data_IF_262619052545
#
_entry.id   IF_262619052545
#
_cell.length_a   1.000
_cell.length_b   1.000
_cell.length_c   1.000
_cell.angle_alpha   90.00
_cell.angle_beta   90.00
_cell.angle_gamma   90.00
#
_symmetry.space_group_name_H-M   'P 1'
#
loop_
_entity.id
_entity.type
_entity.pdbx_description
1 polymer ?
#
# COMPACT_ATOMS: atom_id res chain seq x y z
N UNK A 1 41.88 -53.08 -34.32
CA UNK A 1 41.59 -52.53 -33.05
C UNK A 1 41.29 -50.62 -33.32
N UNK A 2 40.23 -49.89 -32.56
CA UNK A 2 39.57 -48.88 -32.59
C UNK A 2 38.09 -48.87 -32.83
N UNK A 3 37.20 -49.51 -31.43
CA UNK A 3 35.95 -49.27 -31.59
C UNK A 3 35.76 -48.18 -31.48
N UNK A 4 34.61 -47.44 -32.52
CA UNK A 4 33.87 -46.23 -32.45
C UNK A 4 32.61 -46.51 -31.40
N UNK A 5 32.43 -46.09 -30.42
CA UNK A 5 31.77 -46.04 -29.59
C UNK A 5 30.58 -44.87 -29.55
N UNK A 6 29.22 -44.55 -30.36
CA UNK A 6 28.12 -43.98 -30.44
C UNK A 6 27.51 -43.81 -28.62
N UNK A 7 27.69 -42.82 -28.20
CA UNK A 7 27.14 -42.76 -26.96
C UNK A 7 25.08 -42.35 -27.22
N UNK A 8 24.59 -43.17 -26.49
CA UNK A 8 23.02 -42.97 -26.78
C UNK A 8 22.36 -42.16 -26.25
N UNK A 9 21.61 -41.22 -26.76
CA UNK A 9 20.48 -40.54 -26.41
C UNK A 9 20.45 -40.44 -24.87
N UNK A 10 19.58 -41.79 -24.31
CA UNK A 10 19.39 -41.82 -23.31
C UNK A 10 20.96 -41.80 -21.76
N UNK A 11 22.01 -42.22 -22.44
CA UNK A 11 22.93 -41.52 -21.76
C UNK A 11 23.52 -40.11 -21.29
N UNK A 12 22.90 -39.35 -21.96
CA UNK A 12 22.57 -37.97 -22.24
C UNK A 12 22.21 -37.39 -21.36
N UNK A 13 20.62 -37.63 -21.04
CA UNK A 13 19.58 -37.19 -19.61
C UNK A 13 19.71 -38.24 -18.53
N UNK A 14 20.94 -39.14 -18.11
CA UNK A 14 20.88 -39.81 -17.26
C UNK A 14 22.42 -39.11 -16.21
N UNK A 15 22.29 -38.04 -17.01
CA UNK A 15 23.44 -37.15 -16.30
C UNK A 15 22.50 -35.73 -16.21
N UNK A 16 20.99 -35.77 -15.68
CA UNK A 16 20.42 -34.92 -15.02
C UNK A 16 20.52 -35.13 -13.50
N UNK A 17 20.98 -35.69 -12.79
CA UNK A 17 21.02 -35.86 -11.53
C UNK A 17 22.07 -34.67 -10.63
N UNK A 18 22.37 -33.70 -11.41
CA UNK A 18 23.20 -33.03 -10.82
C UNK A 18 22.27 -31.75 -10.51
N UNK A 19 22.74 -31.78 -8.92
CA UNK A 19 21.91 -30.61 -8.47
C UNK A 19 21.88 -29.23 -9.29
N UNK A 20 20.99 -28.46 -9.60
CA UNK A 20 21.18 -27.20 -9.86
C UNK A 20 21.63 -26.61 -8.73
N UNK A 21 22.59 -26.74 -8.20
CA UNK A 21 23.35 -25.82 -8.00
C UNK A 21 22.99 -23.98 -8.52
N UNK A 22 21.87 -23.56 -8.02
CA UNK A 22 21.41 -22.05 -8.33
C UNK A 22 22.85 -21.00 -8.09
N UNK A 23 23.88 -20.94 -8.67
CA UNK A 23 24.98 -20.23 -8.56
C UNK A 23 24.35 -19.03 -8.82
N UNK A 24 23.90 -18.23 -7.92
CA UNK A 24 22.85 -17.13 -8.60
C UNK A 24 23.73 -15.87 -8.90
N UNK A 25 23.96 -16.32 -9.99
CA UNK A 25 24.35 -14.74 -11.30
C UNK A 25 23.33 -13.67 -10.92
N UNK A 26 23.83 -12.46 -10.55
CA UNK A 26 22.71 -11.70 -10.21
C UNK A 26 21.72 -11.32 -11.28
N UNK A 27 22.31 -10.89 -12.06
CA UNK A 27 21.60 -11.03 -13.54
C UNK A 27 20.62 -11.65 -14.08
N UNK A 28 20.83 -12.96 -13.49
CA UNK A 28 19.54 -13.96 -13.83
C UNK A 28 18.54 -13.70 -12.73
N UNK A 29 18.95 -13.72 -11.78
CA UNK A 29 17.70 -13.29 -10.84
C UNK A 29 17.16 -12.03 -10.63
N UNK A 30 17.70 -11.12 -10.99
CA UNK A 30 17.45 -9.63 -11.80
C UNK A 30 16.22 -9.81 -12.85
N UNK A 31 16.62 -10.59 -13.94
CA UNK A 31 15.85 -11.11 -15.37
C UNK A 31 14.42 -11.74 -14.82
N UNK A 32 14.86 -12.55 -13.48
CA UNK A 32 13.08 -13.29 -13.40
C UNK A 32 12.58 -12.69 -12.40
N UNK A 33 12.98 -11.66 -11.87
CA UNK A 33 12.15 -10.74 -10.93
C UNK A 33 11.54 -10.10 -11.37
N UNK A 34 12.13 -9.39 -13.04
CA UNK A 34 11.51 -8.65 -13.51
C UNK A 34 10.42 -9.39 -14.76
N UNK A 35 10.48 -10.68 -14.65
CA UNK A 35 9.47 -11.19 -15.59
C UNK A 35 8.92 -11.41 -14.92
N UNK A 36 8.41 -11.50 -13.52
CA UNK A 36 7.67 -11.75 -12.44
C UNK A 36 6.36 -10.39 -12.18
N UNK A 37 7.21 -9.43 -12.08
CA UNK A 37 6.58 -8.16 -11.94
C UNK A 37 5.91 -7.88 -13.40
N UNK A 38 6.86 -8.00 -15.08
CA UNK A 38 6.03 -7.98 -16.14
C UNK A 38 4.39 -9.00 -16.46
N UNK A 39 4.62 -10.17 -15.81
CA UNK A 39 3.21 -11.37 -15.83
C UNK A 39 2.58 -10.55 -14.60
N UNK A 40 3.09 -10.04 -13.25
CA UNK A 40 1.90 -9.56 -12.46
C UNK A 40 1.09 -8.14 -13.63
N UNK A 41 1.59 -7.32 -13.88
CA UNK A 41 1.35 -5.68 -14.52
C UNK A 41 0.77 -6.60 -15.61
N UNK A 42 0.66 -7.67 -16.34
CA UNK A 42 0.02 -8.11 -17.33
C UNK A 42 -1.44 -8.31 -17.13
N UNK A 43 -1.60 -9.03 -15.89
CA UNK A 43 -3.22 -9.24 -14.98
C UNK A 43 -4.10 -7.99 -15.15
N UNK A 44 -5.56 -8.86 -14.97
CA UNK A 44 -6.50 -7.96 -15.27
C UNK A 44 -7.14 -7.51 -13.82
N UNK A 45 -7.57 -6.65 -13.49
CA UNK A 45 -8.35 -6.74 -12.52
C UNK A 45 -9.56 -7.28 -12.26
N UNK A 46 -10.51 -8.07 -11.47
CA UNK A 46 -11.16 -7.98 -10.98
C UNK A 46 -12.90 -7.51 -11.98
N UNK A 47 -12.48 -6.17 -11.75
CA UNK A 47 -13.45 -5.28 -12.27
C UNK A 47 -13.13 -5.07 -13.95
N UNK A 48 -12.58 -5.67 -14.44
CA UNK A 48 -11.90 -5.71 -15.64
C UNK A 48 -10.87 -4.54 -16.14
N UNK A 49 -10.52 -4.30 -15.33
CA UNK A 49 -9.47 -3.04 -15.73
C UNK A 49 -7.97 -3.52 -16.08
N UNK A 50 -7.36 -3.08 -16.32
CA UNK A 50 -5.59 -3.37 -16.71
C UNK A 50 -5.16 -2.84 -14.94
N UNK A 51 -4.24 -4.18 -14.77
CA UNK A 51 -4.21 -4.25 -12.93
C UNK A 51 -3.14 -2.70 -13.20
N UNK A 52 -2.31 -2.51 -14.11
CA UNK A 52 -1.57 -1.45 -14.14
C UNK A 52 -2.38 -0.02 -14.24
N UNK A 53 -2.56 1.28 -14.10
CA UNK A 53 -3.16 2.23 -14.40
C UNK A 53 -1.99 2.50 -15.44
N UNK A 54 -2.78 3.34 -16.37
CA UNK A 54 -2.15 4.12 -17.24
C UNK A 54 -1.04 4.98 -16.92
N UNK A 55 -0.09 5.02 -18.04
CA UNK A 55 1.11 5.57 -17.60
C UNK A 55 2.04 5.40 -16.15
N UNK A 56 1.76 3.77 -15.59
CA UNK A 56 2.23 3.02 -14.37
C UNK A 56 3.92 2.82 -15.56
N UNK A 57 4.55 2.49 -14.38
CA UNK A 57 5.70 1.11 -14.33
C UNK A 57 5.29 0.39 -13.04
N UNK A 58 5.35 -0.99 -13.32
CA UNK A 58 5.74 -2.02 -11.90
C UNK A 58 7.50 -1.96 -11.24
N UNK A 59 6.89 -1.46 -10.11
CA UNK A 59 7.97 -1.32 -9.22
C UNK A 59 8.38 -2.57 -8.34
N UNK A 60 9.71 -3.15 -7.59
CA UNK A 60 10.02 -3.93 -6.33
C UNK A 60 9.71 -3.30 -5.27
N UNK A 61 9.91 -2.10 -5.15
CA UNK A 61 9.44 -1.62 -3.96
C UNK A 61 9.17 -0.33 -4.00
N UNK A 62 8.77 0.61 -2.19
CA UNK A 62 8.13 1.72 -2.47
C UNK A 62 9.53 2.56 -2.99
N UNK A 63 8.93 3.57 -3.82
CA UNK A 63 10.31 4.11 -3.90
C UNK A 63 9.66 6.01 -2.62
N UNK A 64 10.88 6.35 -2.24
CA UNK A 64 10.67 7.45 -1.47
C UNK A 64 10.11 8.89 -2.43
N UNK A 65 9.01 8.69 -1.30
CA UNK A 65 8.22 9.84 -1.96
C UNK A 65 8.74 11.74 -1.04
N UNK A 66 9.30 11.38 0.03
CA UNK A 66 9.67 12.82 0.82
C UNK A 66 8.34 12.95 1.91
N UNK A 67 8.77 13.75 2.28
CA UNK A 67 7.85 14.09 3.71
C UNK A 67 8.34 14.62 4.96
N UNK A 68 8.32 14.90 5.97
CA UNK A 68 8.79 15.42 7.34
C UNK A 68 8.55 14.11 8.04
N UNK A 69 9.53 13.32 8.48
CA UNK A 69 9.25 12.40 9.39
C UNK A 69 8.51 12.91 10.91
N UNK A 70 7.35 12.23 11.13
CA UNK A 70 7.31 12.36 13.15
C UNK A 70 7.97 11.85 13.72
N UNK A 71 8.40 12.17 15.14
CA UNK A 71 8.67 11.60 15.93
C UNK A 71 8.38 10.81 17.16
N UNK A 72 6.77 10.37 16.88
CA UNK A 72 6.35 9.53 17.36
C UNK A 72 6.96 7.96 17.09
N UNK A 73 7.00 6.84 17.90
CA UNK A 73 7.24 5.63 17.82
C UNK A 73 6.37 4.85 18.31
N UNK A 74 6.06 3.68 18.74
CA UNK A 74 5.36 2.53 19.13
C UNK A 74 4.76 2.92 20.49
N UNK A 75 5.77 3.57 21.21
CA UNK A 75 5.26 3.55 22.67
C UNK A 75 4.65 5.11 22.98
N UNK A 76 4.70 6.48 22.37
CA UNK A 76 4.60 7.30 22.40
C UNK A 76 3.53 7.86 21.31
N UNK A 77 2.97 6.93 20.42
CA UNK A 77 2.12 7.12 19.63
C UNK A 77 1.02 7.25 20.00
N UNK A 78 0.04 7.99 19.49
CA UNK A 78 -1.03 8.80 19.80
C UNK A 78 -2.29 8.49 18.01
N UNK A 79 -3.37 8.53 18.25
CA UNK A 79 -4.35 8.27 17.12
C UNK A 79 -5.78 9.16 17.67
N UNK A 80 -5.52 10.19 17.12
CA UNK A 80 -7.18 11.09 17.60
C UNK A 80 -8.16 11.10 16.60
N UNK A 81 -9.33 10.31 17.25
CA UNK A 81 -10.54 10.56 16.26
C UNK A 81 -11.61 11.06 16.60
N UNK A 82 -11.94 11.63 15.42
CA UNK A 82 -12.66 13.25 16.18
C UNK A 82 -13.81 13.50 15.00
N UNK A 83 -14.40 14.52 14.96
CA UNK A 83 -15.36 14.94 13.92
C UNK A 83 -16.68 14.63 14.25
N UNK A 84 -17.49 14.45 13.36
CA UNK A 84 -19.06 13.58 12.87
C UNK A 84 -18.99 11.84 14.06
N UNK A 85 -18.44 12.43 15.04
CA UNK A 85 -18.58 10.69 15.42
C UNK A 85 -19.72 10.68 17.10
N UNK A 86 -20.15 9.93 17.01
CA UNK A 86 -21.03 9.94 18.30
C UNK A 86 -19.84 9.57 19.64
N UNK A 87 -18.86 9.02 19.28
CA UNK A 87 -17.67 8.48 20.32
C UNK A 87 -16.22 8.70 20.03
N UNK A 88 -15.70 10.43 20.56
CA UNK A 88 -14.47 10.69 19.95
C UNK A 88 -13.35 10.02 20.62
N UNK A 89 -12.30 9.68 20.53
CA UNK A 89 -11.87 8.86 20.93
C UNK A 89 -10.02 9.20 20.83
N UNK A 90 -8.93 8.71 21.65
CA UNK A 90 -8.01 8.55 21.41
C UNK A 90 -7.10 7.38 21.46
N UNK A 91 -6.56 6.45 20.63
CA UNK A 91 -6.17 4.96 21.03
C UNK A 91 -4.49 5.21 20.42
N UNK A 92 -3.77 4.32 21.61
CA UNK A 92 -2.22 4.61 21.67
C UNK A 92 -2.59 3.07 20.69
N UNK A 93 -0.68 2.69 20.74
CA UNK A 93 -0.52 1.67 19.77
C UNK A 93 -0.76 0.37 19.95
N UNK A 94 -1.07 -0.08 21.48
CA UNK A 94 -1.60 -1.37 21.43
C UNK A 94 -3.31 -1.34 21.42
N UNK A 95 -3.26 -0.47 21.94
CA UNK A 95 -5.19 0.01 21.46
C UNK A 95 -5.51 -0.54 20.24
N UNK A 96 -4.92 0.22 19.17
CA UNK A 96 -5.14 -0.25 17.71
C UNK A 96 -4.62 -1.68 17.49
N UNK A 97 -3.69 -2.70 18.17
CA UNK A 97 -3.33 -4.10 17.74
C UNK A 97 -4.58 -4.48 18.51
N UNK A 98 -5.45 -4.26 19.15
CA UNK A 98 -6.41 -5.02 20.33
C UNK A 98 -8.00 -5.08 19.28
N UNK A 99 -7.75 -3.88 18.60
CA UNK A 99 -8.87 -4.30 17.16
C UNK A 99 -8.59 -5.22 16.31
N UNK A 100 -9.67 -5.43 15.61
CA UNK A 100 -9.91 -6.36 14.90
C UNK A 100 -9.00 -6.12 13.36
N UNK A 101 -7.56 -7.55 13.53
CA UNK A 101 -6.76 -7.17 12.41
C UNK A 101 -6.69 -7.57 11.00
N UNK A 102 -6.03 -7.04 10.19
CA UNK A 102 -6.20 -7.72 8.56
C UNK A 102 -5.35 -7.83 7.97
N UNK A 103 -4.81 -8.99 7.43
CA UNK A 103 -3.92 -8.79 6.07
C UNK A 103 -4.24 -8.46 4.63
N UNK A 104 -4.03 -7.60 4.60
CA UNK A 104 -4.30 -7.28 2.94
C UNK A 104 -3.44 -6.87 1.93
N UNK A 105 -3.37 -7.59 0.97
CA UNK A 105 -2.58 -7.95 -0.27
C UNK A 105 -3.35 -6.85 -1.30
N UNK A 106 -2.78 -5.82 -1.76
CA UNK A 106 -2.69 -4.72 -2.64
C UNK A 106 -2.14 -4.26 -3.67
N UNK A 107 -2.58 -3.40 -4.71
CA UNK A 107 -1.81 -2.62 -5.32
C UNK A 107 -1.89 -1.09 -4.90
N UNK A 108 -0.30 -0.40 -4.82
CA UNK A 108 -0.23 1.21 -4.82
C UNK A 108 0.02 1.64 -5.63
N UNK A 109 -0.30 2.79 -6.10
CA UNK A 109 -0.35 3.06 -7.48
C UNK A 109 0.65 5.12 -7.10
N UNK A 110 1.76 5.24 -7.38
CA UNK A 110 2.41 6.69 -7.15
C UNK A 110 1.84 7.59 -8.36
N UNK A 111 1.51 8.93 -7.68
CA UNK A 111 1.66 10.30 -8.73
C UNK A 111 2.61 10.46 -9.87
N UNK A 112 3.55 9.73 -9.33
CA UNK A 112 4.97 10.03 -9.93
C UNK A 112 4.92 9.18 -11.28
N UNK A 113 4.18 7.94 -11.37
CA UNK A 113 4.36 7.11 -12.10
C UNK A 113 4.77 5.64 -12.20
N UNK A 114 5.16 5.12 -10.64
CA UNK A 114 5.35 3.67 -10.25
C UNK A 114 3.93 3.23 -9.49
N UNK A 115 4.25 1.79 -10.03
CA UNK A 115 3.13 1.14 -8.62
C UNK A 115 3.83 -0.31 -8.42
N UNK A 116 3.88 -0.47 -6.88
CA UNK A 116 3.84 -1.83 -6.30
C UNK A 116 3.07 -2.76 -6.29
N UNK A 117 3.03 -4.10 -7.11
CA UNK A 117 2.15 -4.86 -7.22
C UNK A 117 2.23 -5.94 -5.99
N UNK A 118 1.13 -6.52 -5.64
CA UNK A 118 1.47 -7.44 -4.69
C UNK A 118 1.71 -6.98 -3.02
N UNK A 119 1.64 -5.65 -2.86
CA UNK A 119 2.01 -5.17 -1.86
C UNK A 119 1.36 -5.67 -0.34
N UNK A 120 1.78 -6.35 0.82
CA UNK A 120 1.32 -7.10 1.62
C UNK A 120 1.38 -6.22 2.77
N UNK A 121 -0.23 -5.67 3.58
CA UNK A 121 -0.17 -4.64 4.73
C UNK A 121 -1.01 -5.36 6.00
N UNK A 122 -0.76 -5.34 6.67
CA UNK A 122 -1.06 -5.28 8.20
C UNK A 122 -1.94 -4.00 8.84
N UNK A 123 -2.92 -4.26 9.42
CA UNK A 123 -3.94 -3.30 9.78
C UNK A 123 -4.77 -3.24 10.10
N UNK A 124 -5.70 -2.21 10.84
CA UNK A 124 -7.21 -2.30 11.01
C UNK A 124 -8.07 -1.62 9.61
N UNK A 125 -9.36 -2.36 9.59
CA UNK A 125 -9.49 -1.68 8.39
C UNK A 125 -10.30 -0.31 9.21
N UNK A 126 -10.12 0.70 8.44
CA UNK A 126 -10.63 2.00 8.66
C UNK A 126 -12.56 2.03 8.88
N UNK A 127 -13.35 0.70 8.43
CA UNK A 127 -14.87 0.83 9.07
C UNK A 127 -14.55 0.30 10.43
N UNK A 128 -13.94 -0.52 10.68
CA UNK A 128 -13.83 -1.10 12.04
C UNK A 128 -13.33 0.12 13.35
N UNK A 129 -12.80 1.16 12.56
CA UNK A 129 -12.47 2.59 13.37
C UNK A 129 -13.61 3.32 13.24
N UNK A 130 -14.80 3.39 12.41
CA UNK A 130 -15.76 3.89 12.01
C UNK A 130 -16.91 3.56 12.57
N UNK A 131 -16.86 2.12 13.25
CA UNK A 131 -17.84 1.10 13.88
C UNK A 131 -17.71 1.85 15.80
N UNK A 132 -16.10 1.75 16.07
CA UNK A 132 -15.72 1.89 17.42
C UNK A 132 -16.38 3.54 17.91
N UNK A 133 -16.06 4.38 16.82
CA UNK A 133 -16.31 5.71 16.99
C UNK A 133 -17.85 6.39 16.74
N UNK A 134 -18.68 5.61 16.44
CA UNK A 134 -20.15 5.62 15.95
C UNK A 134 -19.81 6.73 14.90
N UNK A 135 -19.29 6.92 13.99
CA UNK A 135 -19.30 7.29 12.46
C UNK A 135 -21.10 8.28 12.35
N UNK A 136 -20.92 9.45 12.58
CA UNK A 136 -22.70 10.45 12.09
C UNK A 136 -22.99 10.11 10.73
N UNK A 137 -24.35 9.71 10.63
CA UNK A 137 -24.92 10.10 9.19
C UNK A 137 -24.13 11.23 8.38
N UNK A 138 -24.55 12.40 9.15
CA UNK A 138 -24.00 13.36 8.51
C UNK A 138 -22.47 13.32 7.94
N UNK A 139 -21.52 12.61 8.32
CA UNK A 139 -20.42 12.53 7.55
C UNK A 139 -20.47 12.03 6.48
N UNK A 140 -19.70 13.17 5.73
CA UNK A 140 -19.15 13.01 4.15
C UNK A 140 -17.99 12.39 3.95
N UNK A 141 -17.37 13.22 4.42
CA UNK A 141 -15.75 12.90 4.42
C UNK A 141 -14.86 12.24 5.70
N UNK A 142 -13.72 12.26 4.95
CA UNK A 142 -12.67 11.65 5.94
C UNK A 142 -11.17 12.43 5.96
N UNK A 143 -10.95 13.46 7.02
CA UNK A 143 -9.47 13.77 7.09
C UNK A 143 -8.75 13.55 7.58
N UNK A 144 -7.40 12.41 7.00
CA UNK A 144 -6.00 11.88 7.86
C UNK A 144 -5.45 12.88 7.82
N UNK A 145 -4.90 13.44 9.47
CA UNK A 145 -4.20 13.82 9.81
C UNK A 145 -2.75 13.38 10.75
N UNK A 146 -1.49 14.24 9.50
CA UNK A 146 -0.18 13.31 9.94
C UNK A 146 0.67 14.33 10.66
N UNK A 147 1.32 13.67 10.31
CA UNK A 147 3.00 14.46 11.57
C UNK A 147 3.08 15.83 10.52
N UNK A 148 3.81 16.97 11.96
CA UNK A 148 4.34 17.85 10.51
C UNK A 148 3.25 19.16 9.76
N UNK A 149 1.91 18.44 10.07
CA UNK A 149 0.75 19.17 9.80
C UNK A 149 0.12 18.76 8.03
N UNK A 150 0.97 17.59 7.78
CA UNK A 150 0.38 16.72 6.33
C UNK A 150 -1.16 16.32 6.67
N UNK A 151 -2.05 16.94 5.75
CA UNK A 151 -3.64 16.15 5.79
C UNK A 151 -3.45 15.83 4.06
N UNK A 152 -4.73 15.02 4.33
CA UNK A 152 -5.59 13.95 3.50
C UNK A 152 -6.61 14.07 3.18
N UNK A 153 -7.45 13.85 2.28
CA UNK A 153 -8.83 13.75 2.52
C UNK A 153 -9.60 12.60 1.22
N UNK A 154 -10.69 11.70 1.74
CA UNK A 154 -11.17 11.14 1.07
C UNK A 154 -12.56 11.17 1.27
N UNK A 155 -13.95 10.60 0.30
CA UNK A 155 -14.76 10.63 0.51
C UNK A 155 -15.21 9.65 1.42
N UNK A 156 -16.46 9.59 2.44
CA UNK A 156 -17.15 8.27 3.59
C UNK A 156 -17.18 6.74 2.25
N UNK A 157 -17.88 7.27 1.38
CA UNK A 157 -17.64 5.77 0.32
C UNK A 157 -16.97 5.14 0.16
N UNK A 158 -15.28 5.88 0.22
CA UNK A 158 -14.34 5.20 -0.18
C UNK A 158 -13.52 4.71 1.08
N UNK A 159 -13.70 5.32 2.11
CA UNK A 159 -13.07 5.05 3.66
C UNK A 159 -14.20 3.91 3.71
N UNK A 160 -15.51 3.61 3.66
CA UNK A 160 -16.18 2.09 3.67
C UNK A 160 -15.95 0.57 3.11
N UNK A 161 -14.82 0.93 1.86
CA UNK A 161 -14.45 0.06 1.15
C UNK A 161 -13.55 -1.03 2.33
N UNK A 162 -13.49 -2.18 2.14
CA UNK A 162 -13.18 -3.35 2.73
C UNK A 162 -11.22 -3.21 2.43
N UNK A 163 -10.61 -2.34 1.54
CA UNK A 163 -9.33 -2.29 1.29
C UNK A 163 -9.08 -0.48 1.83
N UNK A 164 -9.75 -0.25 2.24
CA UNK A 164 -9.03 1.27 3.32
C UNK A 164 -8.87 0.18 4.23
N UNK A 165 -7.06 0.95 5.05
CA UNK A 165 -7.01 -0.08 6.36
C UNK A 165 -6.29 1.34 6.83
N UNK A 166 -5.89 1.12 8.19
CA UNK A 166 -4.99 1.72 9.29
C UNK A 166 -3.84 1.14 9.29
N UNK A 167 -2.89 1.07 8.76
CA UNK A 167 -2.25 0.10 8.57
C UNK A 167 -0.61 0.36 9.86
N UNK A 168 -0.32 -0.90 10.48
CA UNK A 168 0.92 -0.83 10.87
C UNK A 168 2.22 -1.53 10.78
N UNK A 169 2.02 -2.61 9.91
CA UNK A 169 3.00 -3.49 9.02
C UNK A 169 3.00 -3.67 7.61
N UNK A 170 3.97 -4.31 7.12
CA UNK A 170 4.45 -4.09 5.74
C UNK A 170 5.21 -5.22 5.41
N UNK A 171 5.08 -6.63 4.30
CA UNK A 171 5.74 -7.34 4.52
C UNK A 171 5.85 -8.63 5.64
N UNK A 172 4.78 -8.46 6.60
CA UNK A 172 4.95 -9.05 7.65
C UNK A 172 5.89 -8.62 8.85
N UNK A 173 6.07 -7.50 8.59
CA UNK A 173 7.06 -6.69 9.50
C UNK A 173 6.72 -5.55 9.76
N UNK A 174 7.04 -4.58 10.76
CA UNK A 174 7.41 -3.34 11.42
C UNK A 174 7.26 -2.40 10.08
N UNK A 175 6.61 -1.05 9.96
CA UNK A 175 7.01 -0.17 9.20
C UNK A 175 8.05 0.38 8.70
N UNK A 176 9.10 0.47 8.47
CA UNK A 176 10.06 1.26 8.23
C UNK A 176 9.59 2.57 8.45
N UNK A 177 10.76 3.14 9.28
CA UNK A 177 10.12 4.91 9.79
C UNK A 177 10.09 5.92 8.29
N UNK A 178 10.48 5.91 7.22
CA UNK A 178 10.67 6.34 5.97
C UNK A 178 9.03 6.07 5.50
N UNK A 179 8.69 5.04 5.81
CA UNK A 179 6.98 4.75 5.02
C UNK A 179 5.94 4.94 6.19
N UNK A 180 6.14 6.04 7.25
CA UNK A 180 5.23 5.76 7.98
C UNK A 180 5.18 5.32 9.39
N UNK A 181 6.03 4.89 9.32
CA UNK A 181 5.90 3.95 11.11
C UNK A 181 5.99 4.97 12.11
N UNK A 182 5.09 4.84 12.97
CA UNK A 182 4.61 3.63 13.74
C UNK A 182 3.21 3.14 12.97
N UNK A 183 2.34 4.08 12.18
CA UNK A 183 1.08 3.52 11.47
C UNK A 183 0.94 5.15 10.19
N UNK A 184 0.44 4.35 9.02
CA UNK A 184 -0.15 5.02 8.26
C UNK A 184 -1.13 4.78 7.74
N UNK A 185 -1.83 5.35 6.83
CA UNK A 185 -3.29 4.90 6.64
C UNK A 185 -3.05 4.54 4.86
N UNK A 186 -3.98 3.38 4.56
CA UNK A 186 -3.60 2.98 3.10
C UNK A 186 -4.86 2.91 2.30
N UNK A 187 -4.98 3.67 1.02
CA UNK A 187 -6.17 4.16 0.01
C UNK A 187 -5.75 3.51 -0.96
N UNK A 188 -5.91 1.61 -1.19
CA UNK A 188 -5.69 1.42 -2.32
C UNK A 188 -5.79 1.92 -3.60
N UNK A 189 -7.11 1.99 -3.90
CA UNK A 189 -7.40 2.69 -5.18
C UNK A 189 -7.47 4.21 -5.46
N UNK A 190 -6.41 4.98 -4.98
CA UNK A 190 -6.34 6.20 -4.89
C UNK A 190 -4.64 6.52 -5.13
N UNK A 191 -4.25 7.38 -5.82
CA UNK A 191 -2.87 7.55 -5.81
C UNK A 191 -2.11 7.63 -4.48
N UNK A 192 -1.08 7.26 -4.32
CA UNK A 192 -0.63 6.97 -2.93
C UNK A 192 -0.22 7.92 -2.21
N UNK A 193 -0.40 9.62 -2.14
CA UNK A 193 -0.40 10.43 -1.66
C UNK A 193 -1.70 10.66 -0.69
N UNK A 194 -2.72 10.01 -1.52
CA UNK A 194 -3.84 9.91 -0.20
C UNK A 194 -3.68 9.04 1.02
N UNK A 195 -2.14 8.03 1.25
CA UNK A 195 -2.38 6.81 2.11
C UNK A 195 -1.59 8.32 2.92
N UNK A 196 -1.84 8.93 4.13
CA UNK A 196 -0.57 9.51 4.96
C UNK A 196 0.54 8.62 5.71
N UNK A 197 1.34 8.93 5.72
CA UNK A 197 2.42 8.17 6.81
C UNK A 197 2.32 9.41 7.81
N UNK A 198 3.10 8.69 8.99
CA UNK A 198 3.26 9.29 10.12
C UNK A 198 1.68 9.36 10.74
N UNK A 199 0.38 8.76 10.91
CA UNK A 199 -0.66 9.08 11.07
C UNK A 199 -0.75 9.60 12.52
N UNK A 200 -1.70 10.49 13.01
CA UNK A 200 -2.02 11.25 13.99
C UNK A 200 -3.16 11.75 14.60
N UNK A 201 -4.13 11.52 13.48
CA UNK A 201 -5.74 11.89 13.65
C UNK A 201 -6.33 11.72 12.29
N UNK A 202 -7.84 11.17 12.61
CA UNK A 202 -8.74 10.70 11.71
C UNK A 202 -10.15 12.07 12.00
N UNK A 203 -10.65 12.45 11.07
CA UNK A 203 -11.46 13.76 11.36
C UNK A 203 -12.73 13.35 10.57
N UNK A 204 -13.47 12.97 10.94
CA UNK A 204 -14.75 12.97 10.59
C UNK A 204 -15.84 13.74 10.19
N UNK A 205 -15.82 14.26 8.94
CA UNK A 205 -16.27 15.51 8.48
C UNK A 205 -17.63 15.52 7.26
N UNK A 206 -18.28 16.41 7.51
CA UNK A 206 -19.54 16.65 6.73
C UNK A 206 -19.50 17.29 5.31
N UNK A 207 -18.20 18.60 5.14
CA UNK A 207 -17.51 19.06 4.57
C UNK A 207 -16.33 18.75 3.63
N UNK A 208 -15.89 18.51 2.69
CA UNK A 208 -14.57 18.22 2.22
C UNK A 208 -13.74 19.32 2.43
N UNK A 209 -12.40 18.81 2.95
CA UNK A 209 -11.47 20.41 3.25
C UNK A 209 -9.97 19.34 2.13
N UNK A 210 -9.48 19.82 0.98
CA UNK A 210 -8.77 19.50 0.68
C UNK A 210 -7.25 19.52 0.99
N UNK A 211 -6.61 18.36 0.98
CA UNK A 211 -5.52 18.40 1.77
C UNK A 211 -3.98 18.58 1.14
N UNK A 212 -3.26 18.19 1.68
CA UNK A 212 -2.09 19.08 1.62
C UNK A 212 -1.41 19.13 0.19
N UNK A 213 -1.79 18.10 -0.83
CA UNK A 213 -1.37 18.01 -2.41
C UNK A 213 -2.51 18.94 -3.08
N UNK A 214 -3.84 18.63 -2.71
CA UNK A 214 -4.61 19.14 -3.33
C UNK A 214 -4.83 20.48 -3.00
N UNK A 215 -4.43 21.25 -2.25
CA UNK A 215 -4.09 22.79 -2.09
C UNK A 215 -2.62 23.18 -3.32
N UNK A 216 -1.97 22.27 -3.57
CA UNK A 216 -0.58 22.76 -4.44
C UNK A 216 -1.07 21.96 -6.11
N UNK A 217 -2.41 21.91 -6.05
CA UNK A 217 -2.69 21.62 -7.55
C UNK A 217 -3.28 19.95 -7.86
N UNK A 218 -2.67 19.08 -6.80
CA UNK A 218 -2.93 17.72 -6.95
C UNK A 218 -4.35 17.42 -6.78
N UNK A 219 -4.88 16.80 -7.78
CA UNK A 219 -6.47 16.06 -8.14
C UNK A 219 -7.31 15.83 -6.91
N UNK A 220 -8.20 16.09 -6.27
CA UNK A 220 -9.18 15.75 -5.25
C UNK A 220 -9.70 14.32 -4.68
N UNK A 221 -9.74 13.60 -6.21
CA UNK A 221 -10.16 12.39 -6.49
C UNK A 221 -9.37 11.58 -6.17
N UNK A 222 -8.09 11.91 -7.36
CA UNK A 222 -7.07 11.04 -7.44
C UNK A 222 -7.12 9.63 -8.13
N UNK A 223 -7.66 9.30 -8.64
CA UNK A 223 -7.99 8.30 -9.34
C UNK A 223 -6.47 8.04 -10.24
N UNK A 224 -5.91 6.77 -9.83
CA UNK A 224 -4.95 6.19 -11.26
C UNK A 224 -5.42 6.07 -12.09
N UNK A 225 -6.42 5.25 -12.84
CA UNK A 225 -7.43 4.44 -14.11
C UNK A 225 -7.72 5.59 -14.62
N UNK A 226 -8.17 6.45 -13.80
CA UNK A 226 -8.50 8.17 -14.44
C UNK A 226 -7.73 9.04 -14.97
N UNK A 227 -6.20 8.61 -14.49
CA UNK A 227 -5.26 9.63 -15.01
C UNK A 227 -5.37 10.84 -13.87
N UNK A 228 -6.54 10.65 -13.04
CA UNK A 228 -6.39 12.22 -11.96
C UNK A 228 -5.91 12.74 -11.55
N UNK A 229 -4.35 12.88 -12.32
CA UNK A 229 -3.13 13.47 -11.25
C UNK A 229 -3.23 14.60 -11.24
N UNK A 230 -3.46 15.82 -11.45
CA UNK A 230 -3.67 17.65 -11.13
C UNK A 230 -5.10 17.87 -11.49
N UNK A 231 -5.75 19.17 -10.98
CA UNK A 231 -6.81 20.30 -11.18
C UNK A 231 -7.19 20.26 -12.29
#
# INVERSE_FOLDING_TARGET
MNESKKLSRRAFLAKAGGSVVSIGLPGIFVKLMDLENLALAAEMRPDGRPRLPPSQQAVKKIIDMGGVQGTADSKNWRLQIHGEVGRPTTLNFQELLNLSQVDLTCDVHCVTGWSLLDSHWGGVRLTTIMDLVKVKENASFVIFEAASGYTSNIPISEARKENVIVAHSFFGRELPRAHGAPVRTLVPDRYFYKSAKWLEGINFTAQDDPGYWERQGYSNSADPWREERFK
#
